data_IF_286601633077
#
_entry.id   IF_286601633077
#
_cell.length_a   1.000
_cell.length_b   1.000
_cell.length_c   1.000
_cell.angle_alpha   90.00
_cell.angle_beta   90.00
_cell.angle_gamma   90.00
#
_symmetry.space_group_name_H-M   'P 1'
#
loop_
_entity.id
_entity.type
_entity.pdbx_description
1 polymer ?
#
# COMPACT_ATOMS: atom_id res chain seq x y z
N UNK A 1 12.68 4.23 54.21
CA UNK A 1 14.31 4.30 53.39
C UNK A 1 14.25 3.12 52.32
N UNK A 2 14.00 3.69 51.28
CA UNK A 2 14.01 2.85 49.77
C UNK A 2 15.91 3.44 49.46
N UNK A 3 16.70 2.39 49.23
CA UNK A 3 17.91 2.66 48.97
C UNK A 3 17.83 3.05 47.27
N UNK A 4 18.58 4.22 47.06
CA UNK A 4 18.84 5.02 45.93
C UNK A 4 19.15 3.90 44.99
N UNK A 5 19.41 2.88 44.96
CA UNK A 5 20.17 1.73 44.50
C UNK A 5 18.74 0.54 44.06
N UNK A 6 18.04 0.92 45.06
CA UNK A 6 16.99 -0.27 44.79
C UNK A 6 16.04 0.66 43.19
N UNK A 7 15.59 1.89 43.56
CA UNK A 7 14.97 2.59 42.97
C UNK A 7 15.28 2.82 41.12
N UNK A 8 17.17 2.66 41.07
CA UNK A 8 17.67 2.57 39.18
C UNK A 8 17.22 1.33 38.86
N UNK A 9 17.28 0.20 39.82
CA UNK A 9 16.78 -1.25 39.52
C UNK A 9 15.60 -1.58 39.17
N UNK A 10 14.51 -0.68 39.43
CA UNK A 10 12.88 -1.31 39.40
C UNK A 10 12.79 -0.53 38.15
N UNK A 11 13.73 0.74 37.81
CA UNK A 11 13.29 1.59 36.63
C UNK A 11 13.77 0.94 35.38
N UNK A 12 15.08 0.08 35.51
CA UNK A 12 15.81 -0.41 34.51
C UNK A 12 14.75 -1.59 34.18
N UNK A 13 14.27 -2.64 35.43
CA UNK A 13 13.46 -3.76 34.72
C UNK A 13 12.51 -3.45 34.16
N UNK A 14 11.65 -1.87 34.81
CA UNK A 14 10.00 -1.75 33.86
C UNK A 14 10.44 -1.12 32.48
N UNK A 15 11.93 -0.47 31.94
CA UNK A 15 11.60 0.02 30.52
C UNK A 15 12.43 -0.94 29.94
N UNK A 16 13.20 -2.59 30.63
CA UNK A 16 13.03 -3.93 29.40
C UNK A 16 11.56 -4.19 29.23
N UNK A 17 10.58 -4.15 30.02
CA UNK A 17 9.36 -4.68 30.15
C UNK A 17 8.82 -3.98 29.04
N UNK A 18 8.67 -2.98 28.89
CA UNK A 18 8.09 -2.00 28.04
C UNK A 18 8.38 -1.88 26.22
N UNK A 19 9.30 -2.62 25.91
CA UNK A 19 9.91 -2.50 24.96
C UNK A 19 9.89 -3.17 24.07
N UNK A 20 8.83 -4.75 24.25
CA UNK A 20 9.09 -6.01 23.30
C UNK A 20 7.43 -5.88 22.83
N UNK A 21 6.96 -4.72 22.09
CA UNK A 21 5.82 -5.06 21.35
C UNK A 21 6.56 -5.29 19.85
N UNK A 22 6.23 -6.41 18.80
CA UNK A 22 6.64 -6.69 17.75
C UNK A 22 5.53 -5.99 16.42
N UNK A 23 5.32 -5.01 16.84
CA UNK A 23 4.18 -4.34 15.73
C UNK A 23 4.37 -5.17 14.12
N UNK A 24 4.00 -6.45 13.68
CA UNK A 24 4.03 -6.97 12.56
C UNK A 24 3.36 -5.93 11.76
N UNK A 25 3.35 -5.27 10.97
CA UNK A 25 3.12 -4.98 10.28
C UNK A 25 2.84 -5.41 9.01
N UNK A 26 1.30 -5.39 9.05
CA UNK A 26 0.62 -6.86 7.82
C UNK A 26 1.01 -5.97 6.24
N UNK A 27 1.42 -6.91 5.53
CA UNK A 27 2.25 -6.21 3.93
C UNK A 27 0.63 -5.95 3.21
N UNK A 28 0.70 -5.48 2.52
CA UNK A 28 -0.56 -4.90 1.82
C UNK A 28 -0.68 -5.93 0.54
N UNK A 29 -1.24 -7.02 0.05
CA UNK A 29 -1.37 -7.62 -1.11
C UNK A 29 -1.83 -7.19 -2.12
N UNK A 30 -2.21 -6.15 -2.16
CA UNK A 30 -2.77 -6.01 -3.07
C UNK A 30 -2.42 -4.18 -3.70
N UNK A 31 -2.40 -3.33 -4.42
CA UNK A 31 -1.84 -1.92 -5.25
C UNK A 31 -3.24 -1.33 -5.97
N UNK A 32 -3.65 -0.35 -4.58
CA UNK A 32 -4.52 0.43 -5.54
C UNK A 32 -3.98 1.51 -6.39
N UNK A 33 -4.78 1.58 -7.85
CA UNK A 33 -4.38 2.67 -8.91
C UNK A 33 -4.78 3.46 -8.71
N UNK A 34 -4.91 4.55 -9.10
CA UNK A 34 -5.60 6.22 -9.50
C UNK A 34 -4.82 6.24 -11.12
N UNK A 35 -5.62 6.09 -11.95
CA UNK A 35 -5.12 6.96 -13.74
C UNK A 35 -6.34 7.68 -13.91
N UNK A 36 -5.59 8.13 -14.84
CA UNK A 36 -6.16 8.90 -15.89
C UNK A 36 -6.48 8.26 -17.29
N UNK A 37 -7.88 8.86 -17.86
CA UNK A 37 -8.42 8.02 -19.63
C UNK A 37 -9.03 9.17 -19.89
N UNK A 38 -8.26 9.31 -21.30
CA UNK A 38 -8.91 10.38 -22.16
C UNK A 38 -9.40 9.54 -23.15
N UNK A 39 -10.44 9.38 -23.99
CA UNK A 39 -11.48 9.17 -25.19
C UNK A 39 -11.20 9.94 -26.08
N UNK A 40 -10.40 9.84 -26.99
CA UNK A 40 -10.86 11.11 -28.32
C UNK A 40 -9.77 12.32 -28.01
N UNK A 41 -9.75 12.67 -27.64
CA UNK A 41 -8.94 13.66 -26.88
C UNK A 41 -9.56 14.49 -25.60
N UNK A 42 -10.73 13.48 -25.68
CA UNK A 42 -11.47 14.20 -24.12
C UNK A 42 -11.22 13.77 -22.76
N UNK A 43 -11.78 14.07 -21.36
CA UNK A 43 -11.89 13.48 -20.59
C UNK A 43 -12.78 12.25 -20.43
N UNK A 44 -12.63 10.83 -20.26
CA UNK A 44 -13.39 9.89 -20.63
C UNK A 44 -14.23 9.76 -19.43
N UNK A 45 -15.83 9.25 -19.80
CA UNK A 45 -17.12 9.40 -18.74
C UNK A 45 -17.53 8.25 -18.85
N UNK A 46 -18.06 7.55 -17.93
CA UNK A 46 -18.86 6.18 -17.75
C UNK A 46 -18.00 4.79 -17.80
N UNK A 47 -18.61 3.63 -17.50
CA UNK A 47 -17.92 2.59 -17.24
C UNK A 47 -16.84 2.34 -18.67
N UNK A 48 -15.06 1.78 -18.18
CA UNK A 48 -14.62 1.14 -18.98
C UNK A 48 -13.85 -0.19 -18.29
N UNK A 49 -13.70 -1.40 -19.46
CA UNK A 49 -12.86 -2.17 -19.15
C UNK A 49 -11.93 -1.57 -19.04
N UNK A 50 -10.90 -2.10 -18.10
CA UNK A 50 -9.20 -2.04 -18.12
C UNK A 50 -8.84 -3.19 -17.48
N UNK A 51 -7.07 -3.40 -18.42
CA UNK A 51 -6.60 -4.17 -17.85
C UNK A 51 -5.09 -3.56 -17.61
N UNK A 52 -4.89 -4.62 -16.33
CA UNK A 52 -3.29 -4.04 -15.93
C UNK A 52 -2.19 -5.21 -15.33
N UNK A 53 -1.14 -4.99 -15.75
CA UNK A 53 -0.45 -6.16 -15.50
C UNK A 53 1.17 -4.89 -15.06
N UNK A 54 1.73 -5.91 -14.27
CA UNK A 54 3.05 -5.17 -13.45
C UNK A 54 4.43 -5.59 -14.24
N UNK A 55 5.41 -4.95 -14.41
CA UNK A 55 6.81 -5.49 -15.22
C UNK A 55 7.55 -4.85 -14.00
N UNK A 56 8.98 -5.72 -13.90
CA UNK A 56 10.08 -5.55 -13.09
C UNK A 56 10.97 -4.30 -13.65
N UNK A 57 10.90 -3.65 -14.84
CA UNK A 57 11.16 -2.89 -15.35
C UNK A 57 11.08 -1.52 -16.34
N UNK A 58 11.02 -0.68 -16.39
CA UNK A 58 10.38 0.99 -17.17
C UNK A 58 9.95 0.32 -18.51
N UNK A 59 11.09 -0.25 -19.22
CA UNK A 59 11.49 -0.17 -20.54
C UNK A 59 12.06 -1.77 -20.70
N UNK A 60 11.61 -2.35 -21.38
CA UNK A 60 12.17 -4.09 -21.96
C UNK A 60 11.84 -5.02 -20.68
N UNK A 61 11.17 -4.94 -19.65
CA UNK A 61 11.33 -5.75 -18.62
C UNK A 61 10.64 -7.08 -19.36
N UNK A 62 10.28 -8.09 -18.26
CA UNK A 62 9.23 -9.14 -18.11
C UNK A 62 7.97 -8.86 -17.10
N UNK A 63 6.80 -9.74 -17.61
CA UNK A 63 5.83 -9.50 -16.48
C UNK A 63 6.21 -10.60 -15.33
N UNK A 64 6.03 -9.41 -14.18
CA UNK A 64 5.59 -9.70 -12.98
C UNK A 64 4.24 -10.98 -12.34
N UNK A 65 3.14 -10.23 -12.94
CA UNK A 65 1.71 -10.65 -13.07
C UNK A 65 1.40 -11.27 -14.38
N UNK A 66 0.38 -11.77 -13.96
CA UNK A 66 -0.74 -12.04 -15.20
C UNK A 66 -1.38 -11.14 -15.86
N UNK A 67 -2.40 -10.91 -16.68
CA UNK A 67 -3.00 -9.59 -17.02
C UNK A 67 -4.23 -10.04 -15.92
N UNK A 68 -4.80 -8.45 -15.01
CA UNK A 68 -5.73 -8.21 -14.22
C UNK A 68 -6.79 -7.38 -14.61
N UNK A 69 -7.85 -8.58 -15.04
CA UNK A 69 -9.12 -7.70 -15.57
C UNK A 69 -10.28 -6.48 -14.71
N UNK A 70 -9.99 -5.46 -14.91
CA UNK A 70 -11.03 -4.41 -13.99
C UNK A 70 -12.25 -4.53 -15.01
N UNK A 71 -13.43 -5.10 -15.13
CA UNK A 71 -14.32 -4.60 -15.90
C UNK A 71 -15.13 -3.64 -15.19
N UNK A 72 -15.68 -2.82 -16.23
CA UNK A 72 -16.93 -1.74 -15.83
C UNK A 72 -16.60 -0.67 -14.39
N UNK A 73 -14.92 -0.46 -14.76
CA UNK A 73 -14.54 0.60 -13.97
C UNK A 73 -15.03 1.62 -14.51
N UNK A 74 -15.84 2.26 -13.01
CA UNK A 74 -15.88 3.80 -13.24
C UNK A 74 -15.26 5.35 -13.50
N UNK A 75 -15.31 5.39 -14.32
CA UNK A 75 -14.05 7.04 -14.90
C UNK A 75 -15.19 8.18 -15.41
N UNK A 76 -14.69 9.10 -14.02
CA UNK A 76 -15.45 10.09 -14.03
C UNK A 76 -14.27 11.60 -13.48
N UNK A 77 -14.60 12.58 -15.13
CA UNK A 77 -14.29 12.99 -15.66
C UNK A 77 -12.40 12.76 -15.94
N UNK A 78 -12.41 11.97 -16.35
CA UNK A 78 -11.24 11.18 -17.10
C UNK A 78 -10.53 10.26 -15.22
N UNK A 79 -10.56 10.62 -14.81
CA UNK A 79 -10.34 9.91 -13.57
C UNK A 79 -10.98 8.78 -13.37
N UNK A 80 -10.71 7.25 -12.72
CA UNK A 80 -10.66 6.45 -12.22
C UNK A 80 -9.50 5.92 -10.98
N UNK A 81 -10.19 4.58 -10.09
CA UNK A 81 -9.52 4.06 -9.00
C UNK A 81 -10.01 2.63 -8.61
N UNK A 82 -8.47 1.85 -8.53
CA UNK A 82 -9.06 0.29 -9.09
C UNK A 82 -8.36 0.09 -7.36
#
# INVERSE_FOLDING_TARGET
MLSRHTLTVVLIVLTAALGSGRVLAVLPTAISYQGSLSDLGNPAQGPYDLQFQLYDAPAGGSAITGLVNAADVPVQGGVFTV
#
